data_IF_683007718848
#
_entry.id   IF_683007718848
#
_cell.length_a   1.000
_cell.length_b   1.000
_cell.length_c   1.000
_cell.angle_alpha   90.00
_cell.angle_beta   90.00
_cell.angle_gamma   90.00
#
_symmetry.space_group_name_H-M   'P 1'
#
loop_
_entity.id
_entity.type
_entity.pdbx_description
1 polymer ?
#
# COMPACT_ATOMS: atom_id res chain seq x y z
N UNK A 1 -27.20 19.19 15.19
CA UNK A 1 -26.27 18.40 14.03
C UNK A 1 -25.01 19.48 14.31
N UNK A 2 -24.24 19.01 14.92
CA UNK A 2 -22.92 19.48 15.42
C UNK A 2 -21.83 19.10 14.59
N UNK A 3 -20.91 20.19 14.27
CA UNK A 3 -19.48 19.95 12.75
C UNK A 3 -18.50 19.09 13.29
N UNK A 4 -18.49 18.14 12.54
CA UNK A 4 -17.42 17.01 13.12
C UNK A 4 -16.53 17.19 12.06
N UNK A 5 -15.94 18.65 11.65
CA UNK A 5 -14.95 18.50 10.88
C UNK A 5 -13.63 18.46 12.00
N UNK A 6 -13.39 17.48 12.59
CA UNK A 6 -11.95 17.00 13.68
C UNK A 6 -11.51 15.75 12.98
N UNK A 7 -10.00 16.61 12.27
CA UNK A 7 -9.16 15.22 11.38
C UNK A 7 -8.61 15.17 13.05
N UNK A 8 -8.82 13.82 13.15
CA UNK A 8 -8.19 13.03 13.99
C UNK A 8 -6.70 12.30 13.57
N UNK A 9 -5.79 12.69 13.99
CA UNK A 9 -4.25 12.51 14.01
C UNK A 9 -4.10 11.04 13.94
N UNK A 10 -4.28 10.15 14.99
CA UNK A 10 -4.02 8.98 14.92
C UNK A 10 -5.43 8.12 15.92
N UNK A 11 -5.28 6.66 16.12
CA UNK A 11 -6.64 6.13 16.92
C UNK A 11 -6.45 6.45 18.49
N UNK A 12 -5.66 6.75 19.15
CA UNK A 12 -5.73 7.18 20.46
C UNK A 12 -6.30 8.67 20.78
N UNK A 13 -6.60 9.56 20.03
CA UNK A 13 -7.06 10.38 20.23
C UNK A 13 -8.41 10.69 19.58
N UNK A 14 -8.91 9.73 19.04
CA UNK A 14 -10.21 9.29 18.97
C UNK A 14 -10.67 8.64 19.24
N UNK A 15 -10.41 7.90 19.66
CA UNK A 15 -10.65 6.87 21.33
C UNK A 15 -10.61 7.53 22.54
N UNK A 16 -9.86 8.45 22.48
CA UNK A 16 -10.26 9.63 23.96
C UNK A 16 -11.09 10.28 23.63
N UNK A 17 -11.70 10.59 22.39
CA UNK A 17 -12.81 11.42 22.41
C UNK A 17 -13.96 10.97 22.55
N UNK A 18 -13.98 9.62 22.05
CA UNK A 18 -15.06 9.03 21.68
C UNK A 18 -15.89 8.41 22.88
N UNK A 19 -14.56 7.59 23.78
CA UNK A 19 -14.75 7.14 25.45
C UNK A 19 -14.75 8.20 26.38
N UNK A 20 -14.65 9.26 26.10
CA UNK A 20 -14.54 11.00 27.21
C UNK A 20 -15.74 10.86 27.89
N UNK A 21 -16.40 10.46 27.66
CA UNK A 21 -17.60 10.23 28.42
C UNK A 21 -18.75 8.80 28.64
N UNK A 22 -17.57 8.11 28.42
CA UNK A 22 -18.35 6.48 28.53
C UNK A 22 -17.68 6.02 30.23
N UNK A 23 -18.41 5.98 30.87
CA UNK A 23 -18.11 5.73 32.66
C UNK A 23 -17.44 3.95 32.41
N UNK A 24 -18.15 3.32 31.14
CA UNK A 24 -17.66 1.69 31.50
C UNK A 24 -17.32 1.46 29.72
N UNK A 25 -16.49 1.06 29.35
CA UNK A 25 -16.04 0.70 28.21
C UNK A 25 -15.91 -0.88 27.91
N UNK A 26 -16.90 -1.39 27.10
CA UNK A 26 -17.36 -2.85 26.78
C UNK A 26 -16.13 -2.92 25.67
N UNK A 27 -15.53 -4.40 25.61
CA UNK A 27 -15.10 -4.72 24.33
C UNK A 27 -15.20 -4.31 22.79
N UNK A 28 -16.77 -4.96 23.15
CA UNK A 28 -17.69 -4.35 21.82
C UNK A 28 -17.89 -3.10 21.38
N UNK A 29 -17.80 -2.20 22.31
CA UNK A 29 -18.19 -0.77 21.96
C UNK A 29 -16.77 -0.17 21.60
N UNK A 30 -15.44 -0.90 22.16
CA UNK A 30 -14.08 -0.65 21.50
C UNK A 30 -13.63 -0.98 20.08
N UNK A 31 -14.47 -2.55 19.87
CA UNK A 31 -14.19 -3.11 18.47
C UNK A 31 -15.19 -1.87 17.45
N UNK A 32 -16.28 -1.61 17.63
CA UNK A 32 -16.86 -0.37 16.66
C UNK A 32 -16.20 0.58 16.62
N UNK A 33 -15.60 0.82 17.61
CA UNK A 33 -15.37 2.63 17.44
C UNK A 33 -14.17 1.87 16.80
N UNK A 34 -13.07 1.07 17.16
CA UNK A 34 -12.07 1.07 16.22
C UNK A 34 -12.42 0.95 14.74
N UNK A 35 -13.30 0.19 14.21
CA UNK A 35 -14.48 -0.01 13.00
C UNK A 35 -14.44 1.19 12.12
N UNK A 36 -15.08 2.37 13.39
CA UNK A 36 -15.80 3.48 12.75
C UNK A 36 -14.25 4.38 12.45
N UNK A 37 -13.49 4.59 13.14
CA UNK A 37 -11.72 4.98 12.88
C UNK A 37 -11.29 4.47 11.94
N UNK A 38 -11.18 3.45 11.22
CA UNK A 38 -10.83 2.85 10.40
C UNK A 38 -11.66 3.06 8.99
N UNK A 39 -12.69 3.40 8.72
CA UNK A 39 -13.43 3.63 7.77
C UNK A 39 -13.21 5.19 7.47
N UNK A 40 -12.86 6.21 8.45
CA UNK A 40 -12.94 7.55 8.63
C UNK A 40 -11.39 8.07 7.88
N UNK A 41 -10.02 6.43 8.84
CA UNK A 41 -8.76 7.07 7.99
C UNK A 41 -8.70 6.25 6.38
N UNK A 42 -9.15 4.97 5.84
CA UNK A 42 -9.41 4.83 5.01
C UNK A 42 -9.84 5.68 4.30
N UNK A 43 -11.17 6.72 3.79
CA UNK A 43 -11.68 7.23 3.38
C UNK A 43 -10.50 8.85 3.12
N UNK A 44 -9.88 9.24 4.34
CA UNK A 44 -8.92 10.33 4.51
C UNK A 44 -7.71 9.54 3.39
N UNK A 45 -6.90 8.27 3.45
CA UNK A 45 -5.95 7.88 3.16
C UNK A 45 -6.45 8.00 1.16
N UNK A 46 -7.33 7.27 1.26
CA UNK A 46 -8.17 7.05 -0.44
C UNK A 46 -7.69 8.64 -0.94
N UNK A 47 -8.15 9.99 -0.71
CA UNK A 47 -8.45 11.13 -0.68
C UNK A 47 -6.99 11.80 -1.10
N UNK A 48 -6.34 11.21 -0.28
CA UNK A 48 -4.72 11.98 -0.26
C UNK A 48 -4.11 10.99 -1.17
N UNK A 49 -4.39 9.77 -1.56
CA UNK A 49 -3.78 8.81 -2.41
C UNK A 49 -3.82 9.14 -3.97
N UNK A 50 -5.61 9.52 -3.91
CA UNK A 50 -5.76 10.40 -5.30
C UNK A 50 -5.09 11.91 -5.56
N UNK A 51 -4.51 12.30 -4.63
CA UNK A 51 -4.20 13.75 -4.75
C UNK A 51 -2.69 13.29 -5.01
N UNK A 52 -1.98 12.24 -4.53
CA UNK A 52 -0.70 12.50 -4.69
C UNK A 52 -0.10 11.18 -6.17
N UNK A 53 -1.06 10.45 -6.15
CA UNK A 53 -0.62 9.07 -7.41
C UNK A 53 -2.02 9.81 -8.68
N UNK A 54 -1.11 9.30 -9.44
CA UNK A 54 -1.79 9.58 -10.74
C UNK A 54 -2.75 8.29 -11.04
N UNK A 55 -3.95 8.15 -11.26
CA UNK A 55 -4.22 7.14 -12.01
C UNK A 55 -4.56 6.94 -13.42
N UNK A 56 -3.29 5.57 -14.30
CA UNK A 56 -3.15 5.80 -15.77
C UNK A 56 -4.40 4.92 -16.14
N UNK A 57 -5.27 5.35 -17.01
CA UNK A 57 -5.92 4.11 -17.91
C UNK A 57 -5.60 4.44 -19.09
N UNK A 58 -5.34 3.18 -20.04
CA UNK A 58 -4.76 3.14 -21.21
C UNK A 58 -5.72 1.91 -22.22
N UNK A 59 -5.74 1.69 -23.76
CA UNK A 59 -6.04 0.92 -24.21
C UNK A 59 -5.09 -0.15 -24.63
N UNK A 60 -5.11 -1.38 -24.41
CA UNK A 60 -4.01 -2.26 -24.86
C UNK A 60 -5.18 -3.65 -25.47
N UNK A 61 -4.68 -3.87 -26.83
CA UNK A 61 -4.96 -4.35 -27.44
C UNK A 61 -4.84 -6.01 -26.83
N UNK A 62 -6.21 -7.16 -27.29
CA UNK A 62 -6.54 -8.15 -26.50
C UNK A 62 -5.48 -9.14 -26.51
N UNK A 63 -4.77 -9.59 -27.77
CA UNK A 63 -3.60 -10.49 -28.12
C UNK A 63 -2.48 -9.79 -26.73
N UNK A 64 -1.89 -8.63 -27.02
CA UNK A 64 -1.44 -8.07 -25.88
C UNK A 64 -1.25 -8.36 -24.55
N UNK A 65 -3.20 -8.11 -24.12
CA UNK A 65 -2.84 -8.40 -22.34
C UNK A 65 -3.23 -9.60 -22.49
N UNK A 66 -3.17 -10.68 -23.35
CA UNK A 66 -2.65 -12.17 -22.79
C UNK A 66 -1.56 -12.22 -22.85
N UNK A 67 -0.61 -11.72 -23.53
CA UNK A 67 0.88 -11.84 -23.62
C UNK A 67 1.29 -11.61 -22.15
N UNK A 68 0.59 -10.94 -21.81
CA UNK A 68 1.28 -9.80 -20.33
C UNK A 68 0.80 -10.77 -18.83
N UNK A 69 -0.71 -10.88 -19.47
CA UNK A 69 -1.07 -11.88 -18.39
C UNK A 69 -0.83 -13.66 -17.70
N UNK A 70 -0.10 -14.32 -19.22
CA UNK A 70 0.79 -15.41 -19.23
C UNK A 70 2.33 -15.27 -18.65
N UNK A 71 2.76 -13.78 -18.64
CA UNK A 71 3.83 -13.89 -18.39
C UNK A 71 3.75 -12.90 -16.40
N UNK A 72 3.14 -12.55 -16.15
CA UNK A 72 2.29 -12.22 -15.31
C UNK A 72 2.11 -13.16 -14.20
N UNK A 73 1.83 -14.65 -14.51
CA UNK A 73 1.50 -15.90 -14.23
C UNK A 73 2.53 -16.39 -14.23
N UNK A 74 3.77 -16.59 -15.04
CA UNK A 74 4.89 -17.12 -14.70
C UNK A 74 5.74 -16.49 -13.52
N UNK A 75 5.49 -15.54 -13.72
CA UNK A 75 6.30 -14.67 -12.26
C UNK A 75 5.24 -14.50 -10.73
N UNK A 76 4.20 -15.29 -11.17
CA UNK A 76 3.46 -15.37 -9.55
C UNK A 76 2.99 -13.49 -9.36
N UNK A 77 2.75 -13.02 -9.97
CA UNK A 77 2.25 -11.66 -10.06
C UNK A 77 1.04 -11.33 -10.58
N UNK A 78 -0.10 -10.14 -10.20
CA UNK A 78 -0.80 -9.33 -10.90
C UNK A 78 -0.30 -8.74 -12.47
N UNK A 79 -1.08 -9.06 -13.32
CA UNK A 79 -1.19 -7.96 -14.99
C UNK A 79 -0.76 -6.99 -14.67
N UNK A 80 -1.36 -6.44 -13.96
CA UNK A 80 -1.53 -4.51 -13.42
C UNK A 80 0.00 -4.18 -12.92
N UNK A 81 0.58 -5.47 -11.95
CA UNK A 81 1.90 -4.72 -11.59
C UNK A 81 3.12 -5.31 -12.54
N UNK A 82 2.28 -6.18 -13.28
CA UNK A 82 3.33 -6.63 -14.26
C UNK A 82 4.00 -5.58 -15.41
N UNK A 83 2.33 -5.11 -15.72
CA UNK A 83 2.42 -4.02 -16.75
C UNK A 83 3.32 -2.49 -16.43
N UNK A 84 2.94 -2.63 -14.54
CA UNK A 84 3.51 -0.93 -13.91
C UNK A 84 5.29 -1.14 -13.88
N UNK A 85 6.03 -2.43 -13.91
CA UNK A 85 6.76 -2.68 -13.54
C UNK A 85 7.84 -2.66 -14.87
N UNK A 86 7.28 -3.00 -16.19
CA UNK A 86 8.08 -2.92 -17.45
C UNK A 86 7.92 -1.67 -17.72
N UNK A 87 7.11 -0.74 -17.57
CA UNK A 87 6.89 0.77 -17.94
C UNK A 87 7.97 1.46 -17.24
N UNK A 88 7.79 0.95 -15.61
CA UNK A 88 8.81 1.74 -15.15
C UNK A 88 10.42 1.45 -15.25
N UNK A 89 10.80 0.14 -15.32
CA UNK A 89 12.18 -0.73 -15.73
C UNK A 89 12.92 0.27 -16.70
N UNK A 90 12.33 0.96 -17.23
CA UNK A 90 12.77 1.67 -18.62
C UNK A 90 13.57 2.96 -18.48
N UNK A 91 12.85 3.21 -16.93
CA UNK A 91 13.39 4.74 -16.44
C UNK A 91 14.41 4.86 -15.57
N UNK A 92 14.55 3.62 -14.77
CA UNK A 92 15.82 3.54 -13.41
C UNK A 92 16.90 3.18 -14.02
N UNK A 93 17.66 3.40 -14.93
CA UNK A 93 19.07 3.34 -15.52
C UNK A 93 19.73 4.23 -15.24
N UNK A 94 18.98 5.77 -14.10
CA UNK A 94 19.84 6.56 -13.74
C UNK A 94 20.16 6.36 -11.95
N UNK A 95 21.32 6.32 -11.64
CA UNK A 95 22.76 5.55 -10.58
C UNK A 95 21.86 6.70 -9.39
N UNK A 96 20.89 6.53 -9.13
CA UNK A 96 20.29 7.39 -7.37
C UNK A 96 20.17 6.48 -6.58
N UNK A 97 20.68 5.41 -6.36
CA UNK A 97 19.65 3.80 -6.68
C UNK A 97 19.32 2.94 -5.34
N UNK A 98 19.16 3.90 -3.64
CA UNK A 98 18.92 2.95 -3.25
C UNK A 98 17.80 3.30 -2.48
N UNK A 99 17.57 4.50 -2.40
CA UNK A 99 15.87 5.46 -1.35
C UNK A 99 15.27 4.87 -2.24
N UNK A 100 15.12 5.47 -3.68
CA UNK A 100 14.23 5.61 -4.82
C UNK A 100 13.62 4.03 -4.84
N UNK A 101 14.59 3.08 -4.86
CA UNK A 101 14.53 1.75 -5.08
C UNK A 101 13.79 1.07 -3.98
N UNK A 102 14.11 1.22 -2.66
CA UNK A 102 13.14 1.03 -1.40
C UNK A 102 12.13 1.99 -1.49
N UNK A 103 11.71 2.95 -1.71
CA UNK A 103 10.58 3.71 -1.67
C UNK A 103 9.27 2.92 -2.55
N UNK A 104 9.89 2.33 -3.94
CA UNK A 104 9.07 1.68 -4.94
C UNK A 104 8.57 0.51 -4.36
N UNK A 105 9.80 -0.31 -3.73
CA UNK A 105 9.24 -1.33 -2.77
C UNK A 105 8.37 -1.56 -1.99
N UNK A 106 8.47 -0.70 -0.84
CA UNK A 106 7.25 0.06 -0.09
C UNK A 106 6.04 0.09 -0.31
N UNK A 107 6.38 1.17 -1.39
CA UNK A 107 4.79 1.29 -2.55
C UNK A 107 4.24 0.09 -2.73
N UNK A 108 5.22 -1.12 -3.78
CA UNK A 108 4.81 -2.23 -3.97
C UNK A 108 3.83 -3.38 -2.91
N UNK A 109 4.26 -3.11 -1.72
CA UNK A 109 3.86 -3.57 -0.55
C UNK A 109 2.53 -3.47 0.12
N UNK A 110 2.34 -2.56 -0.39
CA UNK A 110 1.16 -1.24 0.26
C UNK A 110 0.11 -1.40 -0.72
N UNK A 111 0.64 -1.32 -2.21
CA UNK A 111 -0.29 -2.13 -3.15
C UNK A 111 -0.96 -3.24 -2.96
N UNK A 112 0.00 -4.13 -2.56
CA UNK A 112 -0.21 -5.90 -2.32
C UNK A 112 -1.42 -5.64 -1.26
N UNK A 113 -0.99 -4.99 -0.22
CA UNK A 113 -1.61 -5.50 1.09
C UNK A 113 -3.50 -4.21 0.73
N UNK A 114 -3.61 -3.85 0.21
CA UNK A 114 -4.54 -2.83 -0.55
C UNK A 114 -5.04 -3.75 -1.08
N UNK A 115 -4.87 -4.32 -2.39
CA UNK A 115 -5.77 -5.55 -3.36
C UNK A 115 -6.01 -6.48 -2.28
N UNK A 116 -5.35 -7.25 -1.36
CA UNK A 116 -5.72 -8.70 -0.48
C UNK A 116 -6.65 -7.59 0.35
N UNK A 117 -6.60 -6.68 0.85
CA UNK A 117 -8.28 -6.19 1.40
C UNK A 117 -9.57 -6.03 0.84
N UNK A 118 -8.94 -5.23 -0.05
CA UNK A 118 -10.29 -5.16 -1.33
C UNK A 118 -10.54 -5.83 -1.48
N UNK A 119 -10.49 -7.04 -2.22
CA UNK A 119 -10.52 -8.46 -2.53
C UNK A 119 -11.23 -9.40 -1.66
N UNK A 120 -10.75 -9.23 -0.37
CA UNK A 120 -10.71 -9.85 0.82
C UNK A 120 -10.12 -11.44 0.25
N UNK A 121 -9.11 -11.34 0.03
CA UNK A 121 -7.50 -12.36 -0.16
C UNK A 121 -6.91 -12.94 0.63
N UNK A 122 -6.60 -14.11 0.44
CA UNK A 122 -5.07 -13.72 1.24
C UNK A 122 -3.74 -13.56 0.62
N UNK A 123 -2.95 -12.44 1.06
CA UNK A 123 -1.51 -12.39 0.17
C UNK A 123 -0.65 -13.44 0.38
N UNK A 124 -0.40 -13.57 -0.80
CA UNK A 124 0.81 -14.35 -0.84
C UNK A 124 2.55 -13.94 0.01
N UNK A 125 2.49 -14.80 0.88
CA UNK A 125 3.47 -14.78 1.98
C UNK A 125 4.87 -15.06 1.11
N UNK A 126 5.19 -15.98 0.20
CA UNK A 126 6.35 -15.93 -0.62
C UNK A 126 6.06 -14.21 -1.52
N UNK A 127 5.70 -13.74 -1.92
CA UNK A 127 5.65 -12.23 -2.44
C UNK A 127 6.19 -10.80 -1.81
N UNK A 128 5.15 -11.04 -0.51
CA UNK A 128 5.93 -10.28 0.48
C UNK A 128 6.90 -10.61 1.42
N UNK A 129 7.56 -11.67 1.16
CA UNK A 129 9.09 -11.86 1.61
C UNK A 129 10.19 -11.52 0.71
N UNK A 130 9.92 -11.97 -0.50
CA UNK A 130 10.56 -11.34 -1.39
C UNK A 130 10.86 -9.80 -1.56
N UNK A 131 10.22 -9.14 -1.75
CA UNK A 131 9.90 -7.81 -1.86
C UNK A 131 10.57 -7.30 -0.28
N UNK A 132 10.53 -7.91 0.86
CA UNK A 132 11.40 -7.04 2.11
C UNK A 132 12.50 -7.79 1.93
N UNK A 133 12.77 -9.34 1.33
CA UNK A 133 14.51 -9.14 0.85
C UNK A 133 14.72 -8.51 0.39
N UNK A 134 14.72 -8.18 -1.20
CA UNK A 134 14.87 -7.05 -1.71
C UNK A 134 15.01 -5.44 -0.99
N UNK A 135 14.27 -5.35 -0.27
CA UNK A 135 14.18 -4.26 0.64
C UNK A 135 15.77 -4.52 1.31
N UNK A 136 15.81 -5.45 2.06
CA UNK A 136 17.05 -5.69 3.57
C UNK A 136 18.10 -5.49 2.35
N UNK A 137 18.51 -6.53 0.94
CA UNK A 137 19.28 -6.08 0.26
C UNK A 137 20.24 -4.64 -0.15
N UNK A 138 19.20 -4.06 -0.19
CA UNK A 138 19.12 -2.81 -1.02
C UNK A 138 19.86 -1.75 0.41
N UNK A 139 19.18 -2.18 1.62
CA UNK A 139 19.58 -1.59 2.98
C UNK A 139 21.00 -1.88 2.91
N UNK A 140 21.49 -2.78 3.13
CA UNK A 140 22.57 -3.40 3.74
C UNK A 140 24.17 -3.24 2.26
N UNK A 141 23.20 -3.36 1.41
CA UNK A 141 24.45 -2.39 -0.08
C UNK A 141 23.95 -1.02 0.15
N UNK A 142 23.80 -0.03 1.37
CA UNK A 142 24.03 0.98 1.43
C UNK A 142 24.62 1.24 2.65
N UNK A 143 25.17 0.16 3.84
CA UNK A 143 25.65 -0.08 5.16
C UNK A 143 27.54 -0.32 4.38
N UNK A 144 27.95 -0.50 3.29
CA UNK A 144 29.20 -0.09 2.50
C UNK A 144 29.57 1.54 1.94
N UNK A 145 30.16 2.02 3.43
CA UNK A 145 31.40 2.34 2.46
C UNK A 145 32.60 2.53 3.83
N UNK A 146 34.02 2.66 2.90
CA UNK A 146 35.32 3.00 3.83
C UNK A 146 35.85 1.48 3.93
N UNK A 147 36.72 1.61 2.96
CA UNK A 147 38.35 1.19 3.01
C UNK A 147 38.73 2.38 3.46
#
# INVERSE_FOLDING_TARGET
MSNNNTTYNNLQEYLEFRCSNSETVSEELLKQIKQDYRKIYLSQYHKQYRKQYIQISFRIDKKQYQEFEQQAQQHNIPVTTYIKRIATQDRNISNTTNIASIVVIILEVIDLLEEAIYEDTIIDKRQLLSLIQQCQTLLDDSKSPVS
#
